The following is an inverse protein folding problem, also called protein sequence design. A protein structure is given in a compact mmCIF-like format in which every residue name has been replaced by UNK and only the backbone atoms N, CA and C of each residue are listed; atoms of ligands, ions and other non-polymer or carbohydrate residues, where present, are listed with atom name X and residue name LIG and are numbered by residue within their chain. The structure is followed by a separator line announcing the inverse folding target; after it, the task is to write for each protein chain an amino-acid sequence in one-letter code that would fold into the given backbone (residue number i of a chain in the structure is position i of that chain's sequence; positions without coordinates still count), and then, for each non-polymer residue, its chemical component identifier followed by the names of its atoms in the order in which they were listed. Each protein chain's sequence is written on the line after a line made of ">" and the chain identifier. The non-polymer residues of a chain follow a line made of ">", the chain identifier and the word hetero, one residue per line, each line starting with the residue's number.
data_IF_541213197528
#
_entry.id   IF_541213197528
#
_cell.length_a   1.000
_cell.length_b   1.000
_cell.length_c   1.000
_cell.angle_alpha   90.00
_cell.angle_beta   90.00
_cell.angle_gamma   90.00
#
_symmetry.space_group_name_H-M   'P 1'
#
loop_
_entity.id
_entity.type
_entity.pdbx_description
1 polymer ?
#
# COMPACT_ATOMS: atom_id res chain seq x y z
N UNK A 1 -17.67 -0.66 -12.50
CA UNK A 1 -18.21 0.44 -13.66
C UNK A 1 -18.32 1.95 -13.00
N UNK A 2 -19.07 2.73 -14.44
CA UNK A 2 -18.64 4.16 -13.89
C UNK A 2 -20.04 5.06 -15.09
N UNK A 3 -20.97 5.76 -14.31
CA UNK A 3 -21.32 6.77 -15.04
C UNK A 3 -21.11 7.53 -16.14
N UNK A 4 -21.93 7.79 -17.30
CA UNK A 4 -20.98 9.04 -17.91
C UNK A 4 -21.02 10.54 -16.93
N UNK A 5 -20.22 11.75 -17.96
CA UNK A 5 -19.74 12.80 -17.63
C UNK A 5 -21.31 13.52 -16.40
N UNK A 6 -21.35 13.92 -15.33
CA UNK A 6 -22.43 14.45 -14.56
C UNK A 6 -22.00 15.63 -14.64
N UNK A 7 -22.72 16.59 -13.79
CA UNK A 7 -22.82 18.15 -13.79
C UNK A 7 -24.11 17.93 -12.65
N UNK A 8 -23.36 17.92 -11.44
CA UNK A 8 -24.60 17.81 -10.34
C UNK A 8 -25.05 19.49 -10.23
N UNK A 9 -26.10 19.35 -9.76
CA UNK A 9 -26.83 21.05 -9.97
C UNK A 9 -27.80 20.84 -8.44
N UNK A 10 -27.68 22.11 -7.73
CA UNK A 10 -28.62 22.70 -6.81
C UNK A 10 -29.98 22.86 -7.14
N UNK A 11 -30.66 22.30 -6.06
CA UNK A 11 -32.38 21.98 -6.95
C UNK A 11 -33.18 22.82 -5.31
N UNK A 12 -33.93 23.58 -6.27
CA UNK A 12 -34.97 24.67 -4.99
C UNK A 12 -36.26 23.91 -5.67
N UNK A 13 -37.17 23.66 -4.80
CA UNK A 13 -38.65 22.40 -5.25
C UNK A 13 -38.18 21.75 -6.44
N UNK A 14 -38.57 22.12 -7.33
CA UNK A 14 -38.48 21.39 -9.08
C UNK A 14 -37.39 22.20 -9.63
N UNK A 15 -36.96 23.23 -9.51
CA UNK A 15 -35.65 23.61 -10.23
C UNK A 15 -34.21 23.36 -10.09
N UNK A 16 -33.92 22.80 -11.30
CA UNK A 16 -32.26 23.03 -10.86
C UNK A 16 -31.64 24.18 -11.75
N UNK A 17 -30.73 24.77 -10.69
CA UNK A 17 -30.38 25.65 -10.51
C UNK A 17 -29.11 25.38 -11.59
N UNK A 18 -28.93 26.78 -12.65
CA UNK A 18 -27.57 26.47 -13.71
C UNK A 18 -26.54 26.94 -13.29
N UNK A 19 -26.36 28.25 -12.36
CA UNK A 19 -25.76 29.01 -11.76
C UNK A 19 -25.19 28.83 -10.86
N UNK A 20 -25.27 28.38 -9.38
CA UNK A 20 -25.12 27.79 -8.80
C UNK A 20 -23.94 27.55 -8.15
N UNK A 21 -22.87 27.78 -7.37
CA UNK A 21 -21.54 27.37 -7.47
C UNK A 21 -21.06 27.62 -5.87
N UNK A 22 -22.13 27.14 -5.12
CA UNK A 22 -21.77 26.85 -3.37
C UNK A 22 -21.18 25.69 -3.35
N UNK A 23 -20.79 25.20 -2.53
CA UNK A 23 -20.02 24.17 -2.32
C UNK A 23 -21.28 22.78 -2.05
N UNK A 24 -21.40 21.64 -2.34
CA UNK A 24 -22.22 20.92 -1.90
C UNK A 24 -21.95 20.11 -0.38
N UNK A 25 -23.09 20.03 0.57
CA UNK A 25 -23.64 20.02 1.65
C UNK A 25 -24.13 18.36 1.86
N UNK A 26 -23.68 17.94 2.55
CA UNK A 26 -24.44 16.57 3.03
C UNK A 26 -26.30 16.84 2.86
N UNK A 27 -26.50 15.22 2.56
CA UNK A 27 -28.76 15.71 2.61
C UNK A 27 -28.95 16.83 1.67
N UNK A 28 -28.44 17.63 1.13
CA UNK A 28 -29.12 18.48 -0.17
C UNK A 28 -29.53 17.57 -1.04
N UNK A 29 -30.89 18.36 -2.17
CA UNK A 29 -31.44 17.71 -2.89
C UNK A 29 -30.71 18.46 -3.72
N UNK A 30 -30.31 17.38 -5.29
CA UNK A 30 -29.44 18.02 -6.01
C UNK A 30 -30.37 17.13 -7.57
N UNK A 31 -29.64 17.55 -8.78
CA UNK A 31 -30.15 16.65 -9.88
C UNK A 31 -28.55 16.55 -10.52
N UNK A 32 -28.55 15.42 -11.21
CA UNK A 32 -27.54 14.95 -11.78
C UNK A 32 -27.75 15.28 -13.48
N UNK A 33 -27.10 16.40 -14.44
CA UNK A 33 -27.08 16.75 -15.51
C UNK A 33 -26.44 15.97 -16.50
N UNK A 34 -26.48 15.17 -17.69
CA UNK A 34 -25.79 14.63 -18.27
C UNK A 34 -25.09 15.61 -19.55
N UNK A 35 -23.88 15.91 -19.22
CA UNK A 35 -23.12 16.20 -19.77
C UNK A 35 -22.87 16.28 -21.27
N UNK A 36 -22.54 17.33 -22.03
CA UNK A 36 -22.73 17.34 -23.25
C UNK A 36 -24.08 17.31 -23.92
N UNK A 37 -25.37 17.02 -23.37
CA UNK A 37 -26.90 16.72 -23.87
C UNK A 37 -27.71 18.14 -24.14
N UNK A 38 -29.19 17.76 -24.32
CA UNK A 38 -29.68 18.37 -24.47
C UNK A 38 -30.65 18.76 -23.60
N UNK A 39 -29.92 18.78 -22.36
CA UNK A 39 -31.07 18.92 -21.06
C UNK A 39 -31.36 17.67 -20.21
N UNK A 40 -30.64 16.43 -20.74
CA UNK A 40 -30.92 15.18 -20.07
C UNK A 40 -30.59 15.03 -18.94
N UNK A 41 -31.01 14.55 -17.64
CA UNK A 41 -30.78 14.46 -16.17
C UNK A 41 -31.19 12.95 -16.06
N UNK A 42 -30.45 12.54 -14.74
CA UNK A 42 -30.29 11.22 -14.87
C UNK A 42 -31.56 11.14 -13.82
N UNK A 43 -32.70 10.25 -13.83
CA UNK A 43 -33.63 9.92 -12.91
C UNK A 43 -33.70 8.11 -12.78
N UNK A 44 -34.71 8.10 -12.07
CA UNK A 44 -34.80 6.93 -11.19
C UNK A 44 -36.54 6.56 -11.76
N UNK A 45 -36.77 5.59 -12.23
CA UNK A 45 -38.30 5.48 -12.56
C UNK A 45 -38.70 4.15 -13.94
N UNK A 46 -38.77 3.04 -13.18
CA UNK A 46 -38.49 2.36 -11.74
C UNK A 46 -36.55 2.01 -12.10
N UNK A 47 -36.05 1.80 -12.91
CA UNK A 47 -34.94 1.54 -13.50
C UNK A 47 -33.82 3.33 -13.54
N UNK A 48 -32.88 2.96 -13.57
CA UNK A 48 -32.00 4.44 -14.21
C UNK A 48 -32.11 4.91 -15.59
N UNK A 49 -32.74 5.40 -15.61
CA UNK A 49 -32.97 6.47 -17.17
C UNK A 49 -32.66 7.44 -17.14
N UNK A 50 -32.83 7.90 -18.24
CA UNK A 50 -32.16 9.69 -18.94
C UNK A 50 -33.76 10.58 -19.15
N UNK A 51 -34.18 11.43 -18.68
CA UNK A 51 -35.01 12.63 -19.16
C UNK A 51 -34.68 13.68 -19.26
N UNK A 52 -35.35 14.66 -20.07
CA UNK A 52 -34.96 15.61 -20.37
C UNK A 52 -36.09 16.81 -19.50
N UNK A 53 -35.08 17.88 -19.18
CA UNK A 53 -35.83 18.86 -18.28
C UNK A 53 -36.55 19.76 -19.43
N UNK A 54 -37.68 20.57 -18.48
CA UNK A 54 -38.62 22.01 -19.43
C UNK A 54 -37.27 23.10 -18.88
N UNK A 55 -36.98 23.38 -19.78
CA UNK A 55 -36.57 24.89 -19.48
C UNK A 55 -37.69 26.14 -18.88
N UNK A 56 -37.48 26.78 -17.83
CA UNK A 56 -38.28 27.37 -16.88
C UNK A 56 -38.18 29.08 -17.84
N UNK A 57 -39.60 29.03 -18.32
CA UNK A 57 -39.58 30.54 -18.62
C UNK A 57 -39.50 31.63 -18.60
N UNK A 58 -39.61 31.52 -17.11
CA UNK A 58 -39.55 33.07 -16.40
C UNK A 58 -37.89 33.31 -16.08
N UNK A 59 -37.35 32.51 -15.97
CA UNK A 59 -35.81 32.31 -15.92
C UNK A 59 -34.84 31.10 -16.28
N UNK A 60 -33.70 32.06 -17.52
CA UNK A 60 -32.88 31.34 -18.20
C UNK A 60 -31.92 30.34 -17.04
N UNK A 61 -31.73 30.69 -16.16
CA UNK A 61 -31.11 29.92 -14.92
C UNK A 61 -31.58 28.90 -14.58
N UNK A 62 -32.72 28.64 -14.97
CA UNK A 62 -33.39 27.47 -14.40
C UNK A 62 -34.01 26.30 -15.15
N UNK A 63 -33.81 25.04 -14.92
CA UNK A 63 -34.06 23.75 -15.74
C UNK A 63 -35.22 23.57 -14.72
N UNK A 64 -37.00 23.09 -14.98
CA UNK A 64 -37.83 22.46 -14.62
C UNK A 64 -37.63 21.17 -14.74
N UNK A 65 -37.12 20.59 -14.01
CA UNK A 65 -37.10 18.80 -13.73
C UNK A 65 -38.35 18.25 -12.63
N UNK A 66 -38.31 16.96 -13.59
CA UNK A 66 -39.51 15.76 -12.68
C UNK A 66 -38.90 15.52 -11.51
N UNK A 67 -39.78 15.13 -10.65
CA UNK A 67 -39.42 14.30 -9.07
C UNK A 67 -38.44 12.82 -9.25
N UNK A 68 -38.84 12.52 -10.54
CA UNK A 68 -37.68 10.98 -10.60
C UNK A 68 -36.20 12.04 -10.98
N UNK A 69 -35.52 12.70 -10.99
CA UNK A 69 -34.79 13.35 -11.15
C UNK A 69 -34.02 14.09 -10.01
N UNK A 70 -35.02 13.87 -8.93
CA UNK A 70 -33.76 14.32 -7.59
C UNK A 70 -33.67 13.18 -7.07
N UNK A 71 -32.09 13.95 -6.22
CA UNK A 71 -31.28 12.88 -5.52
C UNK A 71 -30.86 13.71 -4.21
N UNK A 72 -30.69 12.93 -2.99
CA UNK A 72 -30.43 13.40 -1.76
C UNK A 72 -29.11 12.53 -1.54
N UNK A 73 -27.52 13.39 -2.00
CA UNK A 73 -26.54 12.46 -1.35
C UNK A 73 -25.82 12.70 -0.82
N UNK A 74 -25.18 11.58 0.38
CA UNK A 74 -24.72 11.28 1.46
C UNK A 74 -23.19 10.79 0.99
N UNK A 75 -22.08 11.93 1.95
CA UNK A 75 -21.11 10.65 2.38
C UNK A 75 -20.97 9.22 2.96
N UNK A 76 -20.74 8.64 2.48
CA UNK A 76 -20.52 7.21 3.13
C UNK A 76 -19.07 6.63 3.33
N UNK A 77 -18.80 5.47 4.54
CA UNK A 77 -17.79 5.13 4.95
C UNK A 77 -17.91 3.81 5.45
N UNK A 78 -16.54 2.69 4.79
CA UNK A 78 -16.92 1.65 4.92
C UNK A 78 -16.10 0.83 5.63
N UNK A 79 -16.14 0.24 6.98
CA UNK A 79 -15.29 -0.31 7.33
C UNK A 79 -15.29 -1.87 6.82
N UNK A 80 -14.10 -2.56 6.53
CA UNK A 80 -14.16 -3.87 6.24
C UNK A 80 -12.71 -4.90 7.33
N UNK A 81 -13.78 -5.99 7.75
CA UNK A 81 -13.06 -7.07 8.61
C UNK A 81 -12.65 -8.41 7.81
N UNK A 82 -11.58 -8.69 8.06
CA UNK A 82 -11.22 -9.88 7.03
C UNK A 82 -10.72 -11.03 8.37
N UNK A 83 -11.09 -12.33 8.56
CA UNK A 83 -10.11 -13.30 8.95
C UNK A 83 -10.18 -14.65 8.72
N UNK A 84 -10.00 -15.61 8.82
CA UNK A 84 -9.78 -16.74 8.91
C UNK A 84 -9.59 -17.80 9.89
N UNK A 85 -10.28 -18.80 10.43
CA UNK A 85 -10.13 -19.80 11.50
C UNK A 85 -9.38 -21.26 10.78
N UNK A 86 -8.08 -20.96 9.89
CA UNK A 86 -7.55 -21.80 8.85
C UNK A 86 -7.19 -22.96 10.31
N UNK A 87 -7.19 -23.21 11.17
CA UNK A 87 -6.56 -24.51 12.13
C UNK A 87 -7.45 -25.12 12.84
N UNK A 88 -9.03 -24.35 12.38
CA UNK A 88 -10.42 -25.00 12.65
C UNK A 88 -10.91 -23.70 13.65
N UNK A 89 -12.15 -24.59 14.43
CA UNK A 89 -12.68 -23.50 15.30
C UNK A 89 -12.53 -23.30 16.40
N UNK A 90 -12.67 -21.35 16.69
CA UNK A 90 -11.70 -21.00 17.82
C UNK A 90 -12.41 -21.11 18.87
N UNK A 91 -12.50 -21.23 20.16
CA UNK A 91 -13.23 -20.91 21.42
C UNK A 91 -13.44 -19.44 21.95
N UNK A 92 -12.99 -18.65 21.26
CA UNK A 92 -13.48 -17.28 21.31
C UNK A 92 -13.65 -16.21 20.47
N UNK A 93 -14.50 -15.17 20.47
CA UNK A 93 -15.30 -14.51 19.35
C UNK A 93 -13.29 -13.95 18.61
N UNK A 94 -13.43 -13.86 17.59
CA UNK A 94 -12.37 -13.30 16.16
C UNK A 94 -12.32 -12.17 16.79
N UNK A 95 -13.30 -11.25 17.14
CA UNK A 95 -13.37 -9.72 17.83
C UNK A 95 -12.50 -9.35 18.49
N UNK A 96 -11.79 -8.68 18.72
CA UNK A 96 -11.72 -7.31 18.19
C UNK A 96 -10.80 -7.28 16.75
N UNK A 97 -11.20 -7.13 15.77
CA UNK A 97 -10.61 -7.50 14.36
C UNK A 97 -9.33 -6.16 14.31
N UNK A 98 -7.75 -6.64 13.99
CA UNK A 98 -7.02 -6.22 14.41
C UNK A 98 -6.59 -5.38 12.47
N UNK A 99 -6.80 -3.92 12.55
CA UNK A 99 -6.49 -2.97 11.42
C UNK A 99 -5.30 -2.84 11.42
N UNK A 100 -4.66 -2.67 10.27
CA UNK A 100 -3.41 -1.89 9.61
C UNK A 100 -3.66 -0.97 9.07
N UNK A 101 -3.06 0.55 9.24
CA UNK A 101 -3.32 1.33 8.93
C UNK A 101 -2.00 2.26 8.28
N UNK A 102 -1.06 2.02 8.68
CA UNK A 102 0.54 2.38 7.97
C UNK A 102 1.80 1.30 8.27
N UNK A 103 2.53 1.19 7.74
CA UNK A 103 3.74 0.28 7.75
C UNK A 103 5.49 1.36 7.64
N UNK A 104 5.76 1.11 8.47
CA UNK A 104 7.17 2.12 8.96
C UNK A 104 8.49 1.34 8.87
N UNK A 105 9.46 1.53 8.35
CA UNK A 105 10.66 0.97 8.32
C UNK A 105 11.61 1.93 8.73
N UNK A 106 12.51 1.80 10.01
CA UNK A 106 13.14 2.40 10.85
C UNK A 106 14.46 2.47 9.70
N UNK A 107 14.60 3.83 9.57
CA UNK A 107 15.64 4.79 8.42
C UNK A 107 17.10 4.18 8.87
N UNK A 108 17.28 3.87 10.32
CA UNK A 108 18.33 3.30 11.06
C UNK A 108 19.45 2.24 11.17
N UNK A 109 18.09 0.98 11.06
CA UNK A 109 18.29 -0.20 11.42
C UNK A 109 17.48 -0.63 10.72
N UNK A 110 17.47 -1.74 9.31
CA UNK A 110 16.55 -2.01 8.76
C UNK A 110 16.17 -3.25 8.80
N UNK A 111 16.35 -3.63 9.90
CA UNK A 111 15.58 -4.84 10.41
C UNK A 111 14.46 -4.62 11.14
N UNK A 112 13.53 -3.90 11.40
CA UNK A 112 12.76 -3.74 12.70
C UNK A 112 11.09 -2.68 11.50
N UNK A 113 10.13 -3.31 11.31
CA UNK A 113 9.12 -3.15 11.07
C UNK A 113 8.07 -2.34 11.88
N UNK A 114 8.00 -0.88 12.12
CA UNK A 114 6.62 -0.42 12.61
C UNK A 114 5.43 -0.77 11.98
N UNK A 115 4.56 -1.25 12.32
CA UNK A 115 3.04 -1.55 12.01
C UNK A 115 2.20 -0.81 12.78
N UNK A 116 1.42 0.35 12.58
CA UNK A 116 0.25 1.21 13.31
C UNK A 116 -0.95 0.91 12.90
N UNK A 117 -1.92 1.06 13.79
CA UNK A 117 -3.40 0.61 13.82
C UNK A 117 -4.17 0.71 14.50
N UNK A 118 -4.88 -0.50 14.70
CA UNK A 118 -6.13 -0.60 15.99
C UNK A 118 -6.42 -1.95 16.27
N UNK A 119 -6.88 -2.06 17.60
CA UNK A 119 -6.89 -3.12 18.24
C UNK A 119 -6.26 -4.37 17.99
N UNK A 120 -4.98 -3.80 18.35
CA UNK A 120 -3.33 -4.66 18.49
C UNK A 120 -3.62 -5.42 19.63
N UNK A 121 -3.14 -6.73 19.82
CA UNK A 121 -2.96 -7.50 21.16
C UNK A 121 -1.70 -7.92 21.43
N UNK A 122 -1.56 -8.22 22.63
CA UNK A 122 0.14 -9.28 23.14
C UNK A 122 -0.02 -10.69 22.43
N UNK A 123 -0.91 -11.24 22.07
CA UNK A 123 -1.07 -12.54 21.54
C UNK A 123 -1.23 -12.81 19.98
N UNK A 124 -1.27 -11.40 19.43
CA UNK A 124 -0.84 -11.30 17.91
C UNK A 124 0.55 -11.21 17.40
N UNK A 125 0.76 -12.35 16.14
CA UNK A 125 2.21 -12.46 15.89
C UNK A 125 2.00 -12.06 13.94
N UNK A 126 3.23 -10.90 13.56
CA UNK A 126 3.27 -10.36 12.31
C UNK A 126 3.72 -11.63 11.56
N UNK A 127 2.93 -12.04 10.55
CA UNK A 127 3.73 -12.97 9.35
C UNK A 127 3.92 -12.11 8.12
N UNK A 128 5.05 -12.75 7.62
CA UNK A 128 5.38 -12.53 5.89
C UNK A 128 4.97 -13.68 5.42
N UNK A 129 4.17 -13.56 4.23
CA UNK A 129 3.96 -14.74 3.97
C UNK A 129 3.45 -16.15 4.52
N UNK A 130 4.04 -16.82 4.73
CA UNK A 130 4.30 -18.32 6.11
C UNK A 130 5.01 -18.06 6.52
N UNK A 131 6.17 -16.87 6.54
CA UNK A 131 7.24 -16.84 7.81
C UNK A 131 6.47 -15.86 9.03
N UNK A 132 6.68 -16.56 10.41
CA UNK A 132 6.58 -16.11 11.33
C UNK A 132 7.74 -15.06 11.98
N UNK A 133 7.26 -13.35 12.31
CA UNK A 133 8.06 -12.81 12.75
C UNK A 133 8.33 -12.66 14.33
N UNK A 134 9.67 -12.62 14.42
CA UNK A 134 9.87 -12.33 16.30
C UNK A 134 8.48 -10.86 16.46
N UNK A 135 7.66 -10.52 17.29
CA UNK A 135 7.21 -9.51 17.18
C UNK A 135 6.80 -9.07 18.48
N UNK A 136 6.98 -7.62 18.83
CA UNK A 136 6.91 -7.03 19.78
C UNK A 136 5.59 -5.94 19.81
N UNK A 137 4.74 -6.10 21.08
CA UNK A 137 3.73 -5.78 21.36
C UNK A 137 3.82 -4.22 21.97
N UNK A 138 3.45 -2.86 21.33
CA UNK A 138 3.74 -2.01 22.12
C UNK A 138 2.24 -1.43 22.75
N UNK A 139 1.47 -1.10 22.14
CA UNK A 139 -0.09 -1.13 22.32
C UNK A 139 -0.85 -1.05 21.24
N UNK A 140 -2.33 -1.19 21.63
CA UNK A 140 -3.08 -1.53 20.70
C UNK A 140 -3.43 -0.73 19.75
N UNK A 141 -2.29 0.36 19.00
CA UNK A 141 -2.14 1.11 18.40
C UNK A 141 -1.01 0.77 17.42
N UNK A 142 0.02 -0.48 18.24
CA UNK A 142 1.05 -0.19 17.51
C UNK A 142 2.18 -1.59 17.81
N UNK A 143 2.65 -2.35 16.92
CA UNK A 143 3.37 -3.58 16.83
C UNK A 143 4.93 -3.23 16.46
N UNK A 144 6.06 -3.74 16.82
CA UNK A 144 7.03 -3.48 16.33
C UNK A 144 7.71 -5.31 15.83
N UNK A 145 8.43 -5.51 14.59
CA UNK A 145 8.92 -6.45 13.95
C UNK A 145 9.79 -6.15 13.42
N UNK A 146 10.77 -7.85 13.57
CA UNK A 146 11.72 -8.00 12.68
C UNK A 146 11.50 -8.64 11.78
N UNK A 147 12.11 -8.23 10.83
CA UNK A 147 11.97 -8.31 9.10
C UNK A 147 12.91 -9.43 8.89
N UNK A 148 11.82 -10.62 8.45
CA UNK A 148 13.19 -12.01 8.54
C UNK A 148 13.57 -11.63 7.24
N UNK A 149 15.00 -12.21 7.30
CA UNK A 149 15.60 -12.41 5.99
C UNK A 149 15.16 -13.13 5.02
N UNK A 150 15.29 -12.50 3.82
CA UNK A 150 14.92 -13.04 2.45
C UNK A 150 15.43 -14.52 2.37
N UNK A 151 15.78 -15.40 2.77
CA UNK A 151 16.56 -16.80 2.60
C UNK A 151 15.45 -17.82 3.30
N UNK A 152 14.85 -16.71 4.22
CA UNK A 152 13.11 -17.57 4.86
C UNK A 152 12.13 -17.97 3.73
N UNK A 153 12.02 -17.30 2.93
CA UNK A 153 11.16 -17.90 1.76
C UNK A 153 11.51 -18.87 0.79
N UNK A 154 12.93 -18.98 0.60
CA UNK A 154 13.86 -20.03 -0.88
C UNK A 154 15.09 -20.27 0.30
N UNK A 155 15.16 -21.56 0.18
CA UNK A 155 16.77 -21.73 0.87
C UNK A 155 17.86 -21.24 -0.46
N UNK A 156 17.66 -20.86 -1.34
CA UNK A 156 18.51 -20.54 -2.86
C UNK A 156 18.73 -19.54 -2.83
N UNK A 157 18.28 -18.36 -1.95
CA UNK A 157 18.35 -16.74 -2.05
C UNK A 157 19.23 -16.55 -0.82
N UNK A 158 20.30 -16.36 -1.39
CA UNK A 158 21.39 -15.45 -0.93
C UNK A 158 21.52 -13.75 -1.02
N UNK A 159 20.44 -13.57 -2.34
CA UNK A 159 20.49 -11.81 -2.77
C UNK A 159 19.07 -12.35 -3.70
N UNK A 160 18.39 -10.58 -3.62
CA UNK A 160 17.24 -10.73 -4.70
C UNK A 160 17.66 -10.63 -5.78
N UNK A 161 17.00 -11.32 -7.09
CA UNK A 161 17.62 -10.60 -8.31
C UNK A 161 16.65 -9.16 -8.93
N UNK A 162 15.31 -9.78 -8.39
CA UNK A 162 13.59 -9.23 -8.55
C UNK A 162 12.95 -8.81 -7.79
N UNK A 163 12.53 -7.51 -7.47
CA UNK A 163 11.82 -7.02 -6.38
C UNK A 163 10.74 -8.33 -5.74
N UNK A 164 10.77 -8.80 -4.57
CA UNK A 164 9.92 -10.04 -4.24
C UNK A 164 8.90 -9.55 -3.22
N UNK A 165 7.50 -9.42 -3.30
CA UNK A 165 6.97 -8.86 -2.35
C UNK A 165 6.00 -10.22 -1.97
N UNK A 166 5.71 -9.96 -0.88
CA UNK A 166 4.62 -11.09 0.68
C UNK A 166 3.73 -10.19 1.17
N UNK A 167 3.01 -11.09 1.12
CA UNK A 167 1.45 -10.55 1.89
C UNK A 167 2.14 -10.53 3.49
N UNK A 168 1.03 -9.48 4.00
CA UNK A 168 1.40 -9.37 5.51
C UNK A 168 -0.05 -9.76 6.14
N UNK A 169 0.22 -10.71 6.97
CA UNK A 169 -0.73 -11.47 8.36
C UNK A 169 -0.66 -10.65 9.88
N UNK A 170 -1.68 -10.77 10.48
CA UNK A 170 -2.00 -10.93 11.66
C UNK A 170 -2.42 -11.94 12.16
N UNK A 171 -1.67 -13.03 13.02
CA UNK A 171 -2.22 -13.92 13.11
C UNK A 171 -1.96 -13.73 15.04
N UNK A 172 -3.13 -14.24 15.19
CA UNK A 172 -3.28 -14.61 16.96
C UNK A 172 -2.88 -16.14 17.19
N UNK A 173 -2.76 -16.35 17.98
CA UNK A 173 -1.95 -17.49 19.39
C UNK A 173 -3.09 -18.44 18.86
N UNK A 174 -4.67 -18.52 18.57
CA UNK A 174 -5.11 -19.51 18.68
C UNK A 174 -5.64 -20.06 16.89
N UNK A 175 -4.88 -19.36 16.51
CA UNK A 175 -4.61 -19.38 15.05
C UNK A 175 -5.63 -18.97 13.88
N UNK A 176 -6.60 -17.41 14.70
CA UNK A 176 -6.84 -16.99 13.45
C UNK A 176 -6.00 -15.87 12.79
N UNK A 177 -6.58 -15.78 11.31
CA UNK A 177 -5.55 -15.37 10.43
C UNK A 177 -6.27 -13.98 10.49
N UNK A 178 -5.28 -12.66 10.43
CA UNK A 178 -6.18 -11.58 10.11
C UNK A 178 -5.34 -10.91 8.55
N UNK A 179 -6.22 -10.49 7.40
CA UNK A 179 -5.64 -10.35 6.43
C UNK A 179 -5.13 -8.66 6.27
N UNK A 180 -4.30 -8.41 6.47
CA UNK A 180 -3.96 -6.70 6.20
C UNK A 180 -3.75 -6.01 5.42
N UNK A 181 -4.07 -6.59 4.03
CA UNK A 181 -4.05 -6.34 2.49
C UNK A 181 -2.68 -5.53 2.28
N UNK A 182 -1.91 -5.71 3.20
CA UNK A 182 -0.27 -5.02 3.03
C UNK A 182 0.13 -5.86 2.35
N UNK A 183 1.08 -5.44 1.60
CA UNK A 183 2.74 -6.14 1.22
C UNK A 183 3.85 -5.46 1.51
N UNK A 184 5.37 -6.36 1.82
CA UNK A 184 6.34 -5.86 2.19
C UNK A 184 7.07 -6.08 1.15
N UNK A 185 7.92 -5.82 0.61
CA UNK A 185 9.15 -5.50 -0.54
C UNK A 185 10.40 -5.89 -0.43
N UNK A 186 10.79 -6.66 -0.23
CA UNK A 186 12.73 -6.97 -0.37
C UNK A 186 13.00 -6.63 -1.88
N UNK A 187 13.62 -5.62 -1.57
CA UNK A 187 14.52 -5.00 -3.36
C UNK A 187 15.96 -5.96 -3.09
N UNK A 188 16.18 -5.77 -5.01
CA UNK A 188 17.87 -6.56 -4.76
C UNK A 188 18.96 -5.32 -3.81
N UNK A 189 19.58 -5.59 -3.94
CA UNK A 189 20.09 -3.69 -3.08
C UNK A 189 21.07 -3.74 -4.92
N UNK A 190 20.84 -2.57 -5.53
CA UNK A 190 21.38 -2.29 -6.41
C UNK A 190 22.86 -2.77 -6.99
N UNK A 191 23.37 -3.54 -7.28
CA UNK A 191 24.95 -4.03 -7.36
C UNK A 191 25.74 -3.07 -7.21
N UNK A 192 26.51 -3.01 -6.57
CA UNK A 192 27.88 -1.74 -6.80
C UNK A 192 28.51 -1.53 -8.40
N UNK A 193 28.27 -0.69 -8.69
CA UNK A 193 28.52 -0.52 -9.69
C UNK A 193 29.80 -0.55 -10.12
N UNK A 194 30.00 -1.87 -10.97
CA UNK A 194 31.66 -1.96 -11.03
C UNK A 194 32.59 -0.16 -11.48
N UNK A 195 32.85 -0.10 -10.37
CA UNK A 195 34.05 1.01 -11.18
C UNK A 195 35.16 0.24 -11.98
N UNK A 196 35.03 0.08 -13.40
CA UNK A 196 35.80 -0.40 -14.17
C UNK A 196 37.32 -0.06 -13.88
N UNK A 197 38.40 -0.48 -13.80
CA UNK A 197 39.58 -0.22 -13.55
C UNK A 197 40.09 1.03 -14.47
N UNK A 198 39.60 2.39 -13.56
CA UNK A 198 40.05 3.34 -14.19
C UNK A 198 41.77 3.34 -13.01
N UNK A 199 42.64 3.43 -13.87
CA UNK A 199 43.70 3.74 -13.84
C UNK A 199 44.61 4.24 -12.14
N UNK A 200 45.12 3.45 -11.14
CA UNK A 200 46.72 3.39 -10.36
C UNK A 200 47.63 3.28 -11.43
N UNK A 201 48.30 4.28 -12.50
CA UNK A 201 49.34 4.18 -13.13
C UNK A 201 50.14 4.06 -11.45
N UNK A 202 50.85 3.00 -11.83
CA UNK A 202 52.01 2.90 -10.43
C UNK A 202 53.16 2.82 -11.69
N UNK A 203 54.28 4.14 -11.71
CA UNK A 203 54.88 4.26 -12.34
C UNK A 203 56.17 3.30 -11.58
N UNK A 204 56.59 2.03 -12.49
CA UNK A 204 57.75 1.26 -12.24
C UNK A 204 59.20 2.40 -12.49
N UNK A 205 59.68 2.38 -11.93
CA UNK A 205 61.44 2.48 -12.37
C UNK A 205 62.11 1.22 -12.57
N UNK A 206 62.72 0.80 -13.59
CA UNK A 206 63.52 -0.01 -13.95
C UNK A 206 64.55 0.21 -12.87
N UNK A 207 65.21 -1.00 -12.41
CA UNK A 207 66.92 -0.98 -13.35
C UNK A 207 67.24 -2.84 -13.29
N UNK A 208 67.90 -3.10 -14.35
CA UNK A 208 68.70 -4.44 -13.72
C UNK A 208 69.15 -5.52 -13.08
N UNK A 209 68.73 -6.62 -13.59
CA UNK A 209 69.69 -7.70 -13.49
C UNK A 209 70.24 -8.21 -12.43
N UNK A 210 70.39 -9.49 -12.62
CA UNK A 210 70.87 -10.84 -12.37
C UNK A 210 70.25 -11.96 -10.97
N UNK A 211 70.36 -13.17 -11.05
CA UNK A 211 70.63 -14.62 -10.44
C UNK A 211 70.01 -15.01 -9.86
N UNK A 212 69.71 -15.86 -9.82
CA UNK A 212 70.00 -17.28 -8.91
C UNK A 212 69.35 -17.61 -7.26
N UNK A 213 68.52 -18.89 -7.31
CA UNK A 213 68.05 -19.69 -6.30
C UNK A 213 67.48 -19.85 -4.76
N UNK A 214 66.69 -21.06 -4.18
CA UNK A 214 65.78 -20.52 -3.44
C UNK A 214 66.65 -20.91 -1.73
N UNK A 215 66.03 -20.49 -0.74
CA UNK A 215 64.71 -21.78 0.07
C UNK A 215 63.63 -21.09 1.02
N UNK A 216 62.38 -21.54 1.29
CA UNK A 216 61.33 -21.25 2.13
C UNK A 216 61.75 -20.65 3.24
N UNK A 217 60.42 -20.99 4.58
CA UNK A 217 58.91 -20.60 4.66
C UNK A 217 58.60 -19.32 5.76
N UNK A 218 57.80 -18.71 5.50
CA UNK A 218 57.01 -17.97 7.11
C UNK A 218 55.53 -17.72 6.77
N UNK A 219 54.82 -18.99 7.49
CA UNK A 219 53.15 -18.27 8.36
C UNK A 219 53.33 -17.13 8.32
N UNK A 220 52.21 -16.03 7.42
CA UNK A 220 51.43 -15.50 8.37
C UNK A 220 49.76 -15.62 8.11
N UNK A 221 49.18 -15.54 8.89
CA UNK A 221 47.30 -15.60 8.93
C UNK A 221 46.82 -14.66 7.97
N UNK A 222 45.75 -15.37 7.48
CA UNK A 222 44.56 -14.78 6.60
C UNK A 222 43.52 -14.62 7.64
N UNK A 223 43.49 -13.35 8.00
CA UNK A 223 42.16 -12.76 8.90
C UNK A 223 41.50 -12.38 7.70
N UNK A 224 40.12 -13.23 7.22
CA UNK A 224 39.08 -12.89 5.99
C UNK A 224 38.77 -11.87 6.85
N UNK A 225 38.27 -10.98 6.30
CA UNK A 225 37.09 -9.88 6.35
C UNK A 225 35.93 -10.12 5.77
N UNK A 226 34.74 -10.92 6.74
CA UNK A 226 33.69 -10.48 5.96
C UNK A 226 33.13 -9.61 5.84
N UNK A 227 32.74 -9.14 4.79
CA UNK A 227 31.92 -8.07 3.90
C UNK A 227 30.67 -8.88 4.13
N UNK A 228 29.51 -8.11 5.41
CA UNK A 228 28.11 -8.07 5.37
C UNK A 228 27.94 -7.02 4.44
N UNK A 229 27.03 -7.55 3.33
CA UNK A 229 26.38 -6.47 2.51
C UNK A 229 25.11 -6.08 2.69
N UNK A 230 24.92 -4.72 2.88
CA UNK A 230 23.23 -4.57 3.65
C UNK A 230 22.22 -4.48 2.35
N UNK A 231 21.03 -5.15 2.62
CA UNK A 231 19.87 -5.35 1.58
C UNK A 231 19.41 -3.59 2.40
N UNK A 232 18.24 -3.35 1.14
CA UNK A 232 17.70 -2.19 0.98
C UNK A 232 16.01 -2.86 1.43
N UNK A 233 14.86 -2.53 2.01
CA UNK A 233 14.23 -2.66 2.26
C UNK A 233 12.46 -1.43 2.34
N UNK A 234 11.71 -1.91 1.83
CA UNK A 234 11.11 -0.65 1.22
C UNK A 234 9.15 -0.92 1.47
N UNK A 235 8.34 -0.47 2.35
CA UNK A 235 7.08 -0.86 2.61
C UNK A 235 6.16 0.19 1.52
N UNK A 236 5.54 -0.70 0.43
CA UNK A 236 4.51 0.32 -0.47
C UNK A 236 3.42 -0.32 -0.02
N UNK A 237 2.42 1.04 -0.27
CA UNK A 237 1.23 0.89 0.48
C UNK A 237 0.73 0.64 -1.56
N UNK A 238 -0.06 -0.12 -1.45
CA UNK A 238 -1.17 0.15 -2.59
C UNK A 238 -2.38 0.23 -2.30
N UNK A 239 -2.66 1.92 -3.32
CA UNK A 239 -4.09 2.30 -3.09
C UNK A 239 -4.98 1.38 -4.03
N UNK A 240 -5.81 1.47 -3.31
CA UNK A 240 -7.42 1.04 -3.67
C UNK A 240 -7.54 1.78 -4.50
N UNK A 241 -7.76 1.97 -5.96
CA UNK A 241 -8.28 2.40 -7.06
C UNK A 241 -9.17 4.08 -7.22
#
# INVERSE_FOLDING_TARGET
>A
MALPRLVIRKVVQQNALLDADEPVLQLHKCAFYMKDSERMYLCLSPEIIQLQATPCPMDANKDIINDCALWTFISTDKAEYTFCESAGPVRGPVTPVPVVSSLCLNDGDKTMLKITGDNFADNLRVWFGNVQAETIYRCAECLLCMVPDISAFREVWQWVREPTQVPLFLVREDGVIYATGHTFTYRPNPAPRYLGPSTLVLEIPMPANVRNHPPAPEDHDVTAFAYRDAMVYNALHQGTW
#
